data_IF_776467273087
#
_entry.id   IF_776467273087
#
_cell.length_a   1.000
_cell.length_b   1.000
_cell.length_c   1.000
_cell.angle_alpha   90.00
_cell.angle_beta   90.00
_cell.angle_gamma   90.00
#
_symmetry.space_group_name_H-M   'P 1'
#
loop_
_entity.id
_entity.type
_entity.pdbx_description
1 polymer ?
#
# COMPACT_ATOMS: atom_id res chain seq x y z
N UNK A 1 34.68 1.70 -11.55
CA UNK A 1 34.16 0.68 -11.49
C UNK A 1 32.91 0.59 -9.95
N UNK A 2 32.08 0.61 -10.25
CA UNK A 2 31.32 0.00 -9.14
C UNK A 2 31.42 -0.55 -8.12
N UNK A 3 30.84 0.48 -7.13
CA UNK A 3 31.53 -0.30 -5.42
C UNK A 3 30.78 -2.09 -5.16
N UNK A 4 29.64 -2.00 -6.00
CA UNK A 4 28.49 -2.77 -5.13
C UNK A 4 28.34 -3.72 -6.71
N UNK A 5 27.37 -4.74 -6.68
CA UNK A 5 26.94 -5.24 -7.43
C UNK A 5 25.51 -5.04 -8.04
N UNK A 6 24.99 -3.90 -7.30
CA UNK A 6 23.78 -2.66 -7.85
C UNK A 6 23.77 -2.08 -8.88
N UNK A 7 23.00 -2.09 -9.67
CA UNK A 7 22.52 -1.18 -10.63
C UNK A 7 21.58 0.63 -9.64
N UNK A 8 22.56 1.13 -9.68
CA UNK A 8 22.18 2.68 -9.38
C UNK A 8 21.67 3.83 -10.37
N UNK A 9 22.09 3.70 -11.87
CA UNK A 9 21.58 4.48 -12.47
C UNK A 9 20.30 4.66 -12.94
N UNK A 10 19.95 5.96 -13.21
CA UNK A 10 18.50 6.01 -13.34
C UNK A 10 17.88 5.15 -15.07
N UNK A 11 16.82 5.49 -14.87
CA UNK A 11 16.06 4.49 -16.05
C UNK A 11 16.42 4.70 -18.29
N UNK A 12 16.96 6.17 -17.68
CA UNK A 12 17.11 6.96 -18.77
C UNK A 12 19.06 6.50 -19.33
N UNK A 13 19.12 5.98 -18.36
CA UNK A 13 20.71 5.74 -18.68
C UNK A 13 20.68 4.20 -18.81
N UNK A 14 19.86 3.74 -18.17
CA UNK A 14 20.34 2.09 -18.77
C UNK A 14 19.40 1.69 -19.78
N UNK A 15 18.19 2.14 -19.85
CA UNK A 15 17.25 1.79 -21.08
C UNK A 15 16.46 3.17 -21.63
N UNK A 16 17.60 4.04 -22.61
CA UNK A 16 17.15 5.49 -22.74
C UNK A 16 15.74 5.17 -23.93
N UNK A 17 15.60 4.25 -24.32
CA UNK A 17 14.50 4.02 -25.33
C UNK A 17 12.91 3.42 -24.68
N UNK A 18 13.03 3.32 -23.59
CA UNK A 18 12.54 2.74 -22.67
C UNK A 18 11.78 4.06 -21.88
N UNK A 19 12.83 4.67 -21.33
CA UNK A 19 12.61 6.16 -21.02
C UNK A 19 11.63 6.92 -21.79
N UNK A 20 12.18 7.19 -23.20
CA UNK A 20 11.26 7.79 -24.01
C UNK A 20 10.04 7.44 -24.68
N UNK A 21 9.88 5.85 -23.90
CA UNK A 21 8.59 5.50 -24.89
C UNK A 21 7.33 6.31 -23.59
N UNK A 22 8.09 6.02 -22.26
CA UNK A 22 7.06 5.87 -20.96
C UNK A 22 6.91 7.16 -21.21
N UNK A 23 8.07 8.58 -21.75
CA UNK A 23 7.41 10.15 -21.44
C UNK A 23 6.65 10.21 -23.02
N UNK A 24 6.58 9.70 -24.22
CA UNK A 24 5.62 10.02 -25.19
C UNK A 24 4.40 9.28 -24.47
N UNK A 25 4.12 7.91 -23.69
CA UNK A 25 2.76 8.18 -23.47
C UNK A 25 2.76 8.63 -22.18
N UNK A 26 3.13 9.25 -21.39
CA UNK A 26 2.60 10.74 -20.58
C UNK A 26 1.75 11.54 -21.43
N UNK A 27 3.18 12.43 -22.46
CA UNK A 27 2.55 13.00 -23.51
C UNK A 27 1.27 12.68 -23.58
N UNK A 28 1.22 11.47 -24.52
CA UNK A 28 0.01 11.09 -25.23
C UNK A 28 -1.30 11.38 -24.85
N UNK A 29 -1.29 10.82 -23.32
CA UNK A 29 -2.61 10.83 -22.20
C UNK A 29 -3.12 12.01 -21.73
N UNK A 30 -1.56 12.67 -21.52
CA UNK A 30 -2.15 14.07 -21.20
C UNK A 30 -2.94 15.11 -22.50
N UNK A 31 -2.89 14.80 -23.65
CA UNK A 31 -2.91 15.52 -24.77
C UNK A 31 -4.24 14.87 -25.25
N UNK A 32 -4.63 13.72 -25.08
CA UNK A 32 -6.12 13.36 -25.22
C UNK A 32 -7.25 12.94 -24.48
N UNK A 33 -8.62 12.91 -24.95
CA UNK A 33 -9.80 12.83 -24.19
C UNK A 33 -9.71 10.82 -24.50
N UNK A 34 -10.04 11.09 -23.31
CA UNK A 34 -9.97 9.09 -23.17
C UNK A 34 -11.02 8.61 -22.67
N UNK A 35 -11.91 7.97 -23.65
CA UNK A 35 -13.44 7.79 -23.30
C UNK A 35 -13.81 6.45 -22.67
N UNK A 36 -12.61 5.69 -22.97
CA UNK A 36 -12.82 4.46 -22.06
C UNK A 36 -13.31 4.27 -20.32
N UNK A 37 -14.30 3.71 -20.36
CA UNK A 37 -15.18 4.14 -19.28
C UNK A 37 -14.29 2.79 -17.78
N UNK A 38 -13.31 1.92 -18.31
CA UNK A 38 -12.58 1.44 -16.75
C UNK A 38 -11.32 2.01 -17.20
N UNK A 39 -10.85 2.98 -18.19
CA UNK A 39 -9.42 3.83 -17.51
C UNK A 39 -9.81 4.77 -16.61
N UNK A 40 -8.43 4.52 -15.94
CA UNK A 40 -8.12 6.13 -15.18
C UNK A 40 -7.08 6.33 -14.56
N UNK A 41 -6.43 7.52 -14.34
CA UNK A 41 -5.44 8.21 -14.13
C UNK A 41 -4.99 8.17 -13.00
N UNK A 42 -4.11 6.89 -12.48
CA UNK A 42 -3.36 6.89 -10.94
C UNK A 42 -2.58 8.04 -10.44
N UNK A 43 -2.85 9.16 -9.49
CA UNK A 43 -2.40 9.88 -8.84
C UNK A 43 -0.50 9.65 -8.62
N UNK A 44 -0.21 10.35 -8.75
CA UNK A 44 1.31 10.45 -8.86
C UNK A 44 2.15 10.24 -7.37
N UNK A 45 0.95 10.11 -6.23
CA UNK A 45 1.33 9.55 -4.68
C UNK A 45 1.13 8.10 -5.30
N UNK A 46 0.39 7.63 -5.73
CA UNK A 46 0.26 6.17 -5.80
C UNK A 46 1.53 5.91 -6.86
N UNK A 47 1.74 6.18 -7.94
CA UNK A 47 2.96 5.82 -8.47
C UNK A 47 4.07 5.57 -7.86
N UNK A 48 4.26 6.80 -7.00
CA UNK A 48 5.72 6.63 -6.30
C UNK A 48 5.48 5.64 -5.41
N UNK A 49 4.59 5.33 -4.58
CA UNK A 49 4.43 4.23 -3.38
C UNK A 49 4.87 2.74 -3.99
N UNK A 50 3.82 2.54 -5.29
CA UNK A 50 4.40 1.36 -6.14
C UNK A 50 5.81 1.08 -6.57
N UNK A 51 6.87 2.40 -7.12
CA UNK A 51 7.88 1.92 -7.26
C UNK A 51 8.93 2.39 -5.96
N UNK A 52 8.56 1.96 -5.03
CA UNK A 52 9.00 1.77 -3.78
C UNK A 52 9.41 0.51 -3.25
N UNK A 53 10.40 0.19 -2.73
CA UNK A 53 11.42 -0.80 -2.34
C UNK A 53 10.83 -1.92 -1.48
N UNK A 54 8.82 -1.95 -0.97
CA UNK A 54 8.22 -2.80 -0.91
C UNK A 54 7.97 -3.89 -1.89
N UNK A 55 8.30 -3.07 -3.34
CA UNK A 55 8.02 -4.60 -4.10
C UNK A 55 9.40 -5.76 -4.23
N UNK A 56 10.26 -5.27 -3.54
CA UNK A 56 11.28 -6.80 -3.03
C UNK A 56 10.93 -7.21 -2.25
N UNK A 57 9.46 -7.17 -1.50
CA UNK A 57 9.20 -8.23 -0.19
C UNK A 57 8.12 -9.18 -0.70
N UNK A 58 8.66 -10.33 -0.37
CA UNK A 58 8.14 -11.29 -0.41
C UNK A 58 7.23 -11.99 0.87
N UNK A 59 6.06 -11.66 1.04
CA UNK A 59 5.37 -11.60 2.43
C UNK A 59 4.36 -12.42 2.73
N UNK A 60 4.56 -14.01 2.30
CA UNK A 60 3.25 -14.84 2.53
C UNK A 60 3.14 -14.88 3.86
N UNK A 61 1.77 -14.99 3.72
CA UNK A 61 0.96 -15.23 4.87
C UNK A 61 -0.11 -13.77 5.49
N UNK A 62 -0.21 -13.91 6.66
CA UNK A 62 -1.44 -12.45 6.89
C UNK A 62 -0.54 -11.67 7.94
N UNK A 63 -0.75 -9.75 8.50
CA UNK A 63 -0.43 -9.71 9.59
C UNK A 63 -0.83 -10.14 11.05
N UNK A 64 -0.17 -9.79 12.01
CA UNK A 64 -1.19 -10.21 13.28
C UNK A 64 -2.34 -10.28 13.33
N UNK A 65 -3.74 -10.85 13.77
CA UNK A 65 -4.73 -10.53 14.07
C UNK A 65 -5.35 -9.26 14.87
N UNK A 66 -4.56 -9.26 15.62
CA UNK A 66 -4.54 -7.98 16.95
C UNK A 66 -4.18 -6.55 16.28
N UNK A 67 -3.37 -6.18 15.25
CA UNK A 67 -2.52 -5.68 14.95
C UNK A 67 -3.74 -4.99 13.70
N UNK A 68 -4.19 -6.26 13.35
CA UNK A 68 -5.41 -5.51 12.31
C UNK A 68 -6.33 -4.46 12.99
N UNK A 69 -7.09 -4.83 14.25
CA UNK A 69 -7.74 -4.30 15.04
C UNK A 69 -7.36 -3.31 15.90
N UNK A 70 -5.76 -3.19 16.23
CA UNK A 70 -5.46 -1.82 16.66
C UNK A 70 -5.97 -0.23 16.54
N UNK A 71 -6.28 0.55 17.27
CA UNK A 71 -6.48 1.63 17.18
C UNK A 71 -5.28 1.99 16.32
N UNK A 72 -6.09 2.97 15.23
CA UNK A 72 -4.88 4.09 14.69
C UNK A 72 -3.77 4.51 15.16
N UNK A 73 -4.13 5.20 15.83
CA UNK A 73 -2.71 5.57 17.04
C UNK A 73 -1.75 4.43 17.24
N UNK A 74 -2.16 2.93 17.97
CA UNK A 74 -1.74 2.44 17.98
C UNK A 74 -0.80 1.51 16.76
N UNK A 75 -1.29 1.68 15.66
CA UNK A 75 -0.07 1.15 14.25
C UNK A 75 0.55 2.15 13.88
N UNK A 76 0.29 3.46 14.48
CA UNK A 76 1.34 4.46 14.29
C UNK A 76 2.77 4.58 15.57
N UNK A 77 2.23 3.68 16.46
CA UNK A 77 3.12 3.67 17.46
C UNK A 77 4.54 2.24 16.85
N UNK A 78 4.99 2.96 16.10
CA UNK A 78 6.32 1.97 15.44
C UNK A 78 7.17 1.03 16.52
N UNK A 79 7.84 1.70 17.31
CA UNK A 79 8.21 1.09 18.24
C UNK A 79 7.92 -0.38 18.84
N UNK A 80 6.60 0.06 19.36
CA UNK A 80 5.56 -0.31 19.96
C UNK A 80 5.10 -1.93 18.92
N UNK A 81 5.35 -1.99 17.82
CA UNK A 81 4.28 -2.67 16.84
C UNK A 81 5.57 -3.78 16.53
N UNK A 82 6.96 -3.16 16.36
CA UNK A 82 8.19 -3.86 16.23
C UNK A 82 8.58 -4.55 17.48
N UNK A 83 8.30 -4.38 18.50
CA UNK A 83 8.86 -4.77 20.02
C UNK A 83 7.63 -5.96 20.09
N UNK A 84 6.38 -5.93 19.56
CA UNK A 84 5.66 -6.85 19.84
C UNK A 84 5.93 -7.73 18.56
N UNK A 85 6.16 -7.55 17.45
CA UNK A 85 6.84 -8.75 16.27
C UNK A 85 8.26 -9.52 16.27
N UNK A 86 8.76 -8.65 17.01
CA UNK A 86 10.33 -9.15 17.66
C UNK A 86 9.90 -10.32 18.85
N UNK A 87 8.65 -10.54 19.85
CA UNK A 87 8.30 -10.94 20.55
C UNK A 87 7.63 -12.29 20.27
N UNK A 88 6.67 -11.87 19.90
CA UNK A 88 5.47 -12.78 19.28
C UNK A 88 5.50 -13.46 17.92
N UNK A 89 6.40 -12.74 17.44
CA UNK A 89 6.56 -13.11 15.70
C UNK A 89 5.20 -12.75 15.20
N UNK A 90 4.75 -12.86 14.01
CA UNK A 90 3.58 -13.30 13.30
C UNK A 90 3.22 -14.35 12.67
N UNK A 91 2.34 -14.45 12.03
CA UNK A 91 1.18 -15.42 10.96
C UNK A 91 1.79 -15.44 9.64
N UNK A 92 3.38 -14.70 9.39
CA UNK A 92 3.62 -15.26 7.97
C UNK A 92 4.87 -16.13 7.57
N UNK A 93 4.71 -17.00 7.03
CA UNK A 93 5.86 -18.32 6.64
C UNK A 93 7.53 -17.24 6.02
N UNK A 94 7.69 -16.06 6.02
CA UNK A 94 8.40 -15.99 5.73
C UNK A 94 8.79 -14.32 6.94
N UNK A 95 10.39 -14.31 7.69
CA UNK A 95 10.55 -13.28 8.20
C UNK A 95 10.93 -12.07 7.62
N UNK A 96 11.12 -10.67 8.14
CA UNK A 96 12.12 -9.87 8.41
C UNK A 96 10.87 -8.57 7.34
N UNK A 97 9.78 -8.84 7.70
CA UNK A 97 8.81 -8.33 7.12
C UNK A 97 7.93 -7.14 8.03
N UNK A 98 8.73 -6.60 8.78
CA UNK A 98 7.84 -6.02 10.15
C UNK A 98 7.39 -5.19 9.64
N UNK A 99 8.21 -4.11 8.53
CA UNK A 99 7.10 -2.92 8.13
C UNK A 99 5.84 -2.79 7.24
N UNK A 100 5.97 -4.30 6.59
CA UNK A 100 4.83 -5.25 5.83
C UNK A 100 3.46 -4.87 6.52
N UNK A 101 3.55 -5.33 7.27
CA UNK A 101 2.57 -5.82 8.52
C UNK A 101 1.53 -4.60 8.75
N UNK A 102 2.43 -3.21 8.87
CA UNK A 102 1.90 -2.28 8.88
C UNK A 102 1.49 -1.39 7.94
N UNK A 103 1.63 -1.83 6.68
CA UNK A 103 1.66 -1.31 5.17
C UNK A 103 -0.25 -1.66 5.12
N UNK A 104 -0.09 -3.44 5.72
CA UNK A 104 -1.22 -4.25 4.80
C UNK A 104 -2.04 -4.00 6.15
N UNK A 105 -2.07 -3.51 7.14
CA UNK A 105 -3.14 -3.42 8.27
C UNK A 105 -3.92 -1.90 8.05
N UNK A 106 -2.60 -1.12 7.69
CA UNK A 106 -3.02 -0.11 7.72
C UNK A 106 -4.11 0.55 6.01
N UNK A 107 -3.75 -0.43 5.11
CA UNK A 107 -4.41 -0.68 4.00
C UNK A 107 -5.76 -1.53 4.13
N UNK A 108 -6.05 -2.50 4.89
CA UNK A 108 -7.21 -3.26 5.13
C UNK A 108 -8.04 -2.28 6.11
N UNK A 109 -8.04 -1.19 6.97
CA UNK A 109 -8.22 -0.24 7.07
C UNK A 109 -8.87 0.49 6.61
N UNK A 110 -8.08 1.32 5.99
CA UNK A 110 -8.36 2.11 4.78
C UNK A 110 -9.36 1.94 4.09
N UNK A 111 -9.54 0.28 3.62
CA UNK A 111 -10.32 -0.28 2.73
C UNK A 111 -11.66 -0.17 3.10
N UNK A 112 -11.48 -0.77 4.31
CA UNK A 112 -12.79 -0.86 5.30
C UNK A 112 -13.48 0.24 5.36
N UNK A 113 -12.67 1.46 6.04
CA UNK A 113 -13.33 2.90 6.08
C UNK A 113 -13.84 3.35 4.80
N UNK A 114 -13.99 3.35 3.73
CA UNK A 114 -13.60 3.63 1.80
C UNK A 114 -15.02 2.96 2.03
N UNK A 115 -15.70 1.49 2.89
CA UNK A 115 -16.56 0.89 1.66
C UNK A 115 -17.44 0.65 2.90
N UNK A 116 -17.39 1.24 4.35
CA UNK A 116 -18.12 1.42 5.40
C UNK A 116 -19.64 1.93 5.02
N UNK A 117 -20.70 1.51 5.34
CA UNK A 117 -22.17 2.13 5.20
C UNK A 117 -22.21 3.13 6.24
N UNK A 118 -22.73 4.26 5.82
CA UNK A 118 -22.81 5.33 7.28
C UNK A 118 -23.32 5.11 8.43
N UNK A 119 -22.67 5.41 9.41
CA UNK A 119 -22.82 5.99 11.13
C UNK A 119 -21.91 4.89 11.75
N UNK A 120 -21.00 4.39 11.10
CA UNK A 120 -20.21 3.18 11.91
C UNK A 120 -19.13 4.25 12.01
N UNK A 121 -18.43 5.07 11.80
CA UNK A 121 -17.45 5.82 12.42
C UNK A 121 -17.41 7.67 11.93
N UNK A 122 -18.50 7.86 12.45
CA UNK A 122 -18.71 9.78 12.90
C UNK A 122 -18.95 9.71 14.51
N UNK A 123 -19.16 8.40 15.34
CA UNK A 123 -18.94 8.71 16.72
C UNK A 123 -17.52 8.07 17.28
N UNK A 124 -16.51 8.81 17.77
CA UNK A 124 -15.58 8.35 18.01
C UNK A 124 -15.48 7.04 19.43
N UNK A 125 -16.25 6.35 18.99
CA UNK A 125 -16.73 4.92 19.78
C UNK A 125 -15.88 3.68 19.34
N UNK A 126 -15.36 2.90 19.93
CA UNK A 126 -13.79 2.05 19.38
C UNK A 126 -14.48 0.65 19.28
N UNK A 127 -14.46 0.34 18.06
CA UNK A 127 -15.43 -0.87 18.15
C UNK A 127 -15.06 -2.25 18.79
N UNK A 128 -15.85 -2.23 20.06
CA UNK A 128 -16.04 -3.89 20.28
C UNK A 128 -16.53 -4.59 19.40
N UNK A 129 -15.67 -5.43 18.29
CA UNK A 129 -16.33 -6.85 17.65
C UNK A 129 -17.60 -6.55 17.30
N UNK A 130 -17.62 -6.70 15.74
CA UNK A 130 -17.88 -8.25 15.50
C UNK A 130 -17.38 -7.90 14.08
N UNK A 131 -17.51 -9.46 13.51
CA UNK A 131 -16.66 -10.54 12.43
C UNK A 131 -17.60 -10.53 11.24
N UNK A 132 -17.24 -10.02 10.26
CA UNK A 132 -18.07 -10.93 8.75
C UNK A 132 -16.55 -10.76 7.59
N UNK A 133 -16.11 -11.93 7.54
CA UNK A 133 -15.53 -12.06 6.39
C UNK A 133 -15.53 -11.60 5.26
N UNK A 134 -14.94 -11.11 4.77
CA UNK A 134 -14.48 -10.80 3.35
C UNK A 134 -13.45 -11.56 2.85
N UNK A 135 -13.54 -12.39 2.10
CA UNK A 135 -12.39 -12.96 1.36
C UNK A 135 -12.03 -12.35 -0.04
N UNK A 136 -10.70 -11.68 -0.68
CA UNK A 136 -10.29 -11.39 -1.38
C UNK A 136 -8.88 -11.25 -1.61
N UNK A 137 -7.56 -11.28 -1.69
CA UNK A 137 -6.52 -10.81 -2.20
C UNK A 137 -6.18 -9.49 -2.39
N UNK A 138 -6.35 -8.51 -1.43
CA UNK A 138 -6.11 -7.31 -1.40
C UNK A 138 -4.16 -6.64 -1.79
N UNK A 139 -3.44 -7.04 -2.42
CA UNK A 139 -2.81 -6.70 -2.93
C UNK A 139 -2.79 -5.38 -4.19
N UNK A 140 -4.23 -5.45 -5.09
CA UNK A 140 -3.96 -4.45 -5.97
C UNK A 140 -5.00 -3.06 -5.86
N UNK A 141 -5.52 -3.18 -4.85
CA UNK A 141 -7.24 -2.14 -4.43
C UNK A 141 -5.95 -0.95 -3.37
N UNK A 142 -4.71 -1.39 -2.53
CA UNK A 142 -4.41 -0.74 -1.17
C UNK A 142 -4.00 0.74 -1.48
N UNK A 143 -3.62 1.01 -3.08
CA UNK A 143 -2.88 2.08 -2.93
C UNK A 143 -3.64 3.56 -3.74
N UNK A 144 -4.70 3.17 -4.17
CA UNK A 144 -5.96 3.69 -4.88
C UNK A 144 -6.13 4.40 -3.33
N UNK A 145 -6.43 3.63 -2.55
CA UNK A 145 -7.69 4.42 -1.37
C UNK A 145 -6.52 5.21 -0.37
N UNK A 146 -5.61 5.27 -0.83
CA UNK A 146 -4.66 6.51 -0.07
C UNK A 146 -4.74 7.88 -0.77
N UNK A 147 -5.15 8.26 -1.50
CA UNK A 147 -5.25 9.26 -2.32
C UNK A 147 -6.67 9.94 -2.30
N UNK A 148 -7.56 9.18 -2.20
CA UNK A 148 -8.94 9.48 -1.94
C UNK A 148 -9.30 10.14 -0.56
N UNK A 149 -8.58 10.79 0.17
CA UNK A 149 -8.93 10.96 1.78
C UNK A 149 -8.15 12.63 1.92
N UNK A 150 -7.34 12.94 1.04
CA UNK A 150 -6.42 14.21 0.58
C UNK A 150 -7.46 15.30 -0.32
N UNK A 151 -8.27 14.67 -1.04
CA UNK A 151 -8.82 15.97 -2.13
C UNK A 151 -10.89 15.53 -1.41
N UNK A 152 -10.61 15.27 -0.20
CA UNK A 152 -12.34 15.47 0.23
C UNK A 152 -12.54 16.47 1.63
#
# INVERSE_FOLDING_TARGET
MSTDFLFHEDLEEIAPFVHDLIQWEEERQARKLIFIPSESYAPKAVRKALGSRFQNIYAEGYPPSSMVRDPEERLHDVPWQLAYYRRYADRRFYKGVDYVNLVESLAQRRCAQAFAHGDFFRAGTSPTAQSSTFLGSVTKLSLMALTLKQNA
#
